data_IF_891767178880
#
_entry.id   IF_891767178880
#
_cell.length_a   1.000
_cell.length_b   1.000
_cell.length_c   1.000
_cell.angle_alpha   90.00
_cell.angle_beta   90.00
_cell.angle_gamma   90.00
#
_symmetry.space_group_name_H-M   'P 1'
#
loop_
_entity.id
_entity.type
_entity.pdbx_description
1 polymer ?
#
# COMPACT_ATOMS: atom_id res chain seq x y z
N UNK A 1 12.38 -19.64 -18.67
CA UNK A 1 12.13 -18.31 -18.11
C UNK A 1 13.89 -18.18 -17.95
N UNK A 2 14.12 -16.94 -18.58
CA UNK A 2 15.43 -16.59 -18.72
C UNK A 2 16.24 -15.12 -18.20
N UNK A 3 17.21 -15.06 -17.06
CA UNK A 3 17.42 -13.71 -16.86
C UNK A 3 16.69 -12.44 -17.57
N UNK A 4 16.71 -12.35 -18.70
CA UNK A 4 16.11 -11.20 -19.34
C UNK A 4 14.53 -11.16 -18.62
N UNK A 5 14.05 -11.85 -18.76
CA UNK A 5 12.62 -11.70 -18.36
C UNK A 5 12.33 -11.30 -17.46
N UNK A 6 12.88 -11.53 -16.64
CA UNK A 6 12.86 -11.25 -14.79
C UNK A 6 13.44 -9.61 -14.65
N UNK A 7 14.59 -9.55 -15.19
CA UNK A 7 14.60 -7.56 -14.78
C UNK A 7 13.98 -6.98 -16.05
N UNK A 8 13.16 -7.55 -17.05
CA UNK A 8 11.81 -6.61 -17.61
C UNK A 8 11.20 -6.60 -16.49
N UNK A 9 10.27 -7.76 -15.47
CA UNK A 9 8.86 -7.52 -15.18
C UNK A 9 9.85 -6.67 -13.69
N UNK A 10 11.18 -6.65 -13.39
CA UNK A 10 11.19 -5.66 -12.16
C UNK A 10 11.22 -4.37 -12.33
N UNK A 11 11.79 -4.37 -13.74
CA UNK A 11 11.53 -2.56 -14.39
C UNK A 11 10.84 -2.49 -14.65
N UNK A 12 9.97 -3.43 -14.48
CA UNK A 12 7.99 -2.96 -15.01
C UNK A 12 7.54 -2.51 -13.28
N UNK A 13 8.01 -3.31 -12.66
CA UNK A 13 7.63 -3.27 -10.94
C UNK A 13 8.14 -1.77 -10.61
N UNK A 14 9.52 -1.81 -10.87
CA UNK A 14 10.12 0.10 -10.43
C UNK A 14 9.27 1.16 -11.16
N UNK A 15 8.74 1.03 -12.12
CA UNK A 15 8.11 1.73 -12.78
C UNK A 15 6.33 1.93 -12.05
N UNK A 16 6.17 1.02 -11.93
CA UNK A 16 4.58 1.02 -11.33
C UNK A 16 4.73 1.85 -10.03
N UNK A 17 5.98 1.39 -9.43
CA UNK A 17 6.01 2.03 -7.47
C UNK A 17 5.88 3.43 -7.91
N UNK A 18 6.86 3.61 -8.70
CA UNK A 18 7.07 5.47 -8.77
C UNK A 18 5.91 6.23 -9.71
N UNK A 19 5.38 5.44 -10.27
CA UNK A 19 3.88 6.22 -10.84
C UNK A 19 2.57 6.30 -9.72
N UNK A 20 2.73 5.76 -8.80
CA UNK A 20 2.10 5.52 -7.38
C UNK A 20 2.78 6.12 -6.65
N UNK A 21 3.69 6.74 -6.38
CA UNK A 21 4.48 7.24 -5.34
C UNK A 21 3.51 7.82 -4.36
N UNK A 22 2.49 8.68 -4.74
CA UNK A 22 1.39 8.96 -3.89
C UNK A 22 1.30 8.13 -2.36
N UNK A 23 1.05 7.10 -2.69
CA UNK A 23 0.95 5.91 -1.91
C UNK A 23 1.73 5.48 -0.72
N UNK A 24 3.11 5.76 -0.74
CA UNK A 24 4.39 5.49 -0.60
C UNK A 24 4.98 6.92 0.16
N UNK A 25 5.81 6.61 1.69
CA UNK A 25 7.21 7.88 1.71
C UNK A 25 7.93 7.35 0.88
N UNK A 26 8.50 8.81 0.41
CA UNK A 26 9.38 8.60 -0.60
C UNK A 26 10.78 7.89 -0.38
N UNK A 27 11.36 8.35 1.32
CA UNK A 27 12.24 7.21 1.82
C UNK A 27 12.13 6.19 1.91
N UNK A 28 11.28 5.73 2.10
CA UNK A 28 10.86 4.26 2.25
C UNK A 28 10.62 3.44 1.14
N UNK A 29 10.39 4.55 0.03
CA UNK A 29 10.04 3.82 -1.51
C UNK A 29 11.43 3.35 -1.83
N UNK A 30 12.41 4.72 -1.90
CA UNK A 30 13.82 4.61 -2.37
C UNK A 30 14.42 3.13 -1.73
N UNK A 31 14.37 3.36 -0.25
CA UNK A 31 15.28 2.26 0.27
C UNK A 31 14.59 0.77 -0.12
N UNK A 32 13.10 0.47 -0.50
CA UNK A 32 12.79 -1.02 -1.03
C UNK A 32 13.27 -0.78 -2.52
N UNK A 33 13.87 -0.07 -3.30
CA UNK A 33 14.24 -0.24 -4.43
C UNK A 33 15.45 -0.16 -4.46
N UNK A 34 16.17 -0.18 -3.74
CA UNK A 34 17.92 -0.33 -3.60
C UNK A 34 18.07 -1.55 -3.04
N UNK A 35 17.00 -2.26 -2.42
CA UNK A 35 17.03 -3.53 -1.87
C UNK A 35 17.85 -3.31 -0.27
N UNK A 36 18.01 -2.20 0.13
CA UNK A 36 18.27 -2.33 1.45
C UNK A 36 17.68 -1.52 2.74
N UNK A 37 16.13 -1.79 2.60
CA UNK A 37 15.41 -1.09 3.47
C UNK A 37 15.26 -2.88 4.81
N UNK A 38 14.82 -2.19 6.21
CA UNK A 38 14.71 -3.24 7.00
C UNK A 38 13.26 -3.29 6.91
N UNK A 39 12.78 -4.98 7.19
CA UNK A 39 11.48 -5.09 6.73
C UNK A 39 11.10 -4.61 7.96
N UNK A 40 9.11 -3.88 7.31
CA UNK A 40 8.35 -3.37 8.31
C UNK A 40 7.65 -4.24 8.59
N UNK A 41 7.01 -4.77 9.80
CA UNK A 41 6.73 -5.66 10.69
C UNK A 41 4.81 -5.06 10.12
N UNK A 42 4.34 -5.92 9.94
CA UNK A 42 2.67 -6.14 9.92
C UNK A 42 1.98 -7.10 10.94
N UNK A 43 1.39 -6.38 11.71
CA UNK A 43 0.41 -7.16 12.63
C UNK A 43 -0.89 -7.61 11.78
N UNK A 44 -1.10 -9.17 12.16
CA UNK A 44 -3.01 -9.85 11.08
C UNK A 44 -3.55 -8.43 11.14
N UNK A 45 -4.04 -7.41 12.32
CA UNK A 45 -5.09 -6.74 12.00
C UNK A 45 -5.12 -5.44 11.42
N UNK A 46 -3.49 -5.34 10.67
CA UNK A 46 -3.06 -4.09 9.70
C UNK A 46 -3.31 -4.89 8.76
N UNK A 47 -3.36 -6.04 8.28
CA UNK A 47 -2.62 -6.36 6.80
C UNK A 47 -3.48 -5.81 6.08
N UNK A 48 -4.97 -6.24 6.26
CA UNK A 48 -5.64 -5.43 5.10
C UNK A 48 -6.02 -4.06 4.92
N UNK A 49 -4.91 -3.37 5.51
CA UNK A 49 -5.23 -1.87 5.70
C UNK A 49 -4.47 -1.69 4.26
N UNK A 50 -4.76 -0.02 4.30
CA UNK A 50 -3.80 0.53 3.34
C UNK A 50 -2.37 0.84 3.92
N UNK A 51 -1.77 0.97 4.89
CA UNK A 51 -0.53 0.83 5.78
C UNK A 51 0.13 -0.67 5.29
N UNK A 52 -0.76 -1.95 5.47
CA UNK A 52 -0.52 -2.75 5.63
C UNK A 52 -0.19 -3.40 4.48
N UNK A 53 -0.97 -3.23 3.09
CA UNK A 53 -1.00 -3.58 2.10
C UNK A 53 0.72 -2.70 1.98
N UNK A 54 0.52 -1.47 1.86
CA UNK A 54 1.77 -0.67 1.23
C UNK A 54 2.89 -1.03 1.42
N UNK A 55 3.01 -1.23 3.15
CA UNK A 55 4.24 -1.98 3.66
C UNK A 55 4.24 -3.40 3.42
N UNK A 56 3.24 -4.18 2.92
CA UNK A 56 3.92 -5.68 2.05
C UNK A 56 4.22 -5.15 0.93
N UNK A 57 3.59 -4.66 -0.06
CA UNK A 57 4.21 -4.04 -1.47
C UNK A 57 5.83 -3.41 -1.08
N UNK A 58 6.34 -2.78 -0.38
CA UNK A 58 7.61 -2.70 -0.13
C UNK A 58 8.74 -3.31 0.54
N UNK A 59 8.04 -4.42 1.35
CA UNK A 59 8.73 -5.57 2.16
C UNK A 59 9.40 -6.38 0.73
N UNK A 60 7.96 -6.88 -0.04
CA UNK A 60 8.56 -7.85 -0.90
C UNK A 60 9.33 -7.31 -2.06
N UNK A 61 8.86 -6.12 -2.28
CA UNK A 61 9.97 -5.02 -3.81
C UNK A 61 11.43 -4.87 -2.82
N UNK A 62 11.43 -4.64 -1.79
CA UNK A 62 13.16 -4.68 -1.07
C UNK A 62 13.92 -6.24 -1.72
N UNK A 63 12.79 -7.38 -0.83
CA UNK A 63 13.59 -8.20 -1.34
C UNK A 63 13.12 -9.15 -2.94
N UNK A 64 12.60 -8.51 -3.46
CA UNK A 64 12.94 -8.81 -5.02
C UNK A 64 14.19 -8.38 -5.84
N UNK A 65 14.47 -7.15 -4.83
CA UNK A 65 15.73 -6.14 -5.36
C UNK A 65 17.02 -6.76 -5.07
N UNK A 66 16.69 -7.60 -3.31
CA UNK A 66 17.95 -7.50 -3.00
C UNK A 66 18.43 -9.41 -3.84
N UNK A 67 17.41 -9.75 -3.81
CA UNK A 67 17.78 -11.38 -4.45
C UNK A 67 17.75 -11.92 -6.14
N UNK A 68 17.57 -11.06 -6.65
CA UNK A 68 17.29 -10.65 -8.34
C UNK A 68 19.01 -11.80 -8.90
N UNK A 69 20.28 -11.17 -8.03
CA UNK A 69 21.14 -12.12 -8.67
C UNK A 69 21.16 -13.25 -7.60
N UNK A 70 20.71 -13.89 -7.09
CA UNK A 70 20.65 -15.46 -6.06
C UNK A 70 19.93 -15.83 -6.05
N UNK A 71 19.02 -15.68 -6.57
CA UNK A 71 17.39 -16.97 -6.37
C UNK A 71 16.92 -17.22 -7.57
N UNK A 72 16.12 -18.16 -7.43
CA UNK A 72 15.09 -18.51 -8.77
C UNK A 72 14.36 -17.77 -9.68
N UNK A 73 14.47 -17.08 -10.65
CA UNK A 73 13.91 -16.05 -11.28
C UNK A 73 12.17 -16.23 -11.62
N UNK A 74 11.92 -17.60 -11.26
CA UNK A 74 10.75 -17.61 -11.58
C UNK A 74 9.74 -17.02 -9.70
N UNK A 75 10.42 -17.11 -8.62
CA UNK A 75 9.53 -16.92 -7.67
C UNK A 75 9.57 -15.07 -7.76
N UNK A 76 10.79 -14.72 -8.06
CA UNK A 76 10.79 -13.41 -8.35
C UNK A 76 10.09 -12.92 -9.42
N UNK A 77 9.58 -13.63 -10.18
CA UNK A 77 8.54 -13.03 -11.25
C UNK A 77 7.06 -13.23 -10.51
N UNK A 78 6.82 -14.13 -10.00
CA UNK A 78 5.68 -14.33 -8.98
C UNK A 78 5.41 -13.44 -8.15
N UNK A 79 6.69 -13.05 -7.36
CA UNK A 79 6.63 -12.07 -6.27
C UNK A 79 6.32 -10.80 -6.91
N UNK A 80 7.20 -10.31 -7.90
CA UNK A 80 6.63 -9.08 -8.70
C UNK A 80 4.85 -9.02 -8.99
N UNK A 81 4.61 -9.53 -10.09
CA UNK A 81 3.46 -10.28 -10.02
C UNK A 81 2.37 -10.07 -8.87
N UNK A 82 2.51 -10.48 -7.85
CA UNK A 82 2.14 -10.31 -6.18
C UNK A 82 1.79 -8.70 -5.89
N UNK A 83 2.66 -8.15 -6.27
CA UNK A 83 2.94 -6.32 -5.87
C UNK A 83 2.34 -5.61 -6.71
N UNK A 84 2.52 -6.20 -7.77
CA UNK A 84 1.50 -4.99 -8.90
C UNK A 84 -0.09 -5.21 -8.64
N UNK A 85 -0.53 -6.50 -8.05
CA UNK A 85 -1.91 -7.02 -7.49
C UNK A 85 -2.42 -6.40 -6.34
N UNK A 86 -1.23 -6.75 -5.35
CA UNK A 86 -1.40 -5.13 -3.93
C UNK A 86 -1.30 -4.05 -4.50
N UNK A 87 -0.76 -3.58 -5.73
CA UNK A 87 -0.83 -1.69 -6.05
C UNK A 87 -2.11 -1.68 -6.32
N UNK A 88 -3.19 -2.21 -6.98
CA UNK A 88 -4.20 -2.06 -7.27
C UNK A 88 -5.30 -2.09 -6.14
N UNK A 89 -4.93 -2.93 -4.86
CA UNK A 89 -5.96 -3.21 -4.11
C UNK A 89 -5.48 -1.79 -3.11
N UNK A 90 -4.35 -1.28 -2.98
CA UNK A 90 -3.75 -0.03 -2.01
C UNK A 90 -4.76 1.29 -3.21
N UNK A 91 -4.59 1.17 -4.47
CA UNK A 91 -5.22 2.32 -5.11
C UNK A 91 -6.33 2.18 -4.39
N UNK A 92 -7.57 1.35 -4.75
CA UNK A 92 -8.97 1.27 -4.92
C UNK A 92 -9.03 2.01 -3.23
N UNK A 93 -8.35 1.50 -1.91
CA UNK A 93 -8.71 1.62 -0.28
C UNK A 93 -8.48 3.23 -0.29
N UNK A 94 -7.05 3.59 -1.00
CA UNK A 94 -6.98 5.14 -1.65
C UNK A 94 -8.04 5.88 -1.52
N UNK A 95 -8.65 5.76 -2.87
CA UNK A 95 -9.99 6.13 -3.61
C UNK A 95 -11.65 6.05 -2.58
N UNK A 96 -11.51 5.06 -1.97
CA UNK A 96 -12.40 4.98 -0.88
C UNK A 96 -12.78 5.96 0.26
N UNK A 97 -11.29 5.37 0.64
CA UNK A 97 -11.06 7.18 1.71
C UNK A 97 -11.11 8.42 1.20
N UNK A 98 -10.99 8.57 0.49
CA UNK A 98 -11.14 10.13 -0.19
C UNK A 98 -12.62 10.38 -0.40
N UNK A 99 -13.45 9.62 -0.44
CA UNK A 99 -15.34 9.74 -0.73
C UNK A 99 -15.76 9.41 0.31
N UNK A 100 -15.24 9.05 1.44
CA UNK A 100 -15.98 9.49 2.92
C UNK A 100 -16.20 10.71 3.40
N UNK A 101 -16.01 11.93 2.70
CA UNK A 101 -16.39 13.15 3.09
C UNK A 101 -17.94 13.56 2.66
N UNK A 102 -18.51 12.38 2.96
CA UNK A 102 -20.08 13.10 3.19
C UNK A 102 -20.29 13.72 4.77
N UNK A 103 -20.05 15.40 4.85
CA UNK A 103 -20.67 15.76 6.12
C UNK A 103 -21.89 15.32 6.81
N UNK A 104 -21.57 14.70 7.97
CA UNK A 104 -22.85 14.19 9.00
C UNK A 104 -24.01 15.33 8.42
N UNK A 105 -24.94 14.69 8.23
CA UNK A 105 -26.23 15.78 7.81
C UNK A 105 -26.90 16.03 9.42
N UNK A 106 -26.73 17.26 9.74
CA UNK A 106 -26.89 17.84 11.03
C UNK A 106 -28.18 17.40 10.91
N UNK A 107 -28.68 16.57 11.65
CA UNK A 107 -30.46 16.10 11.97
C UNK A 107 -30.77 17.16 12.54
N UNK A 108 -31.91 17.93 11.80
CA UNK A 108 -32.42 19.01 12.93
C UNK A 108 -33.40 19.02 13.78
N UNK A 109 -33.43 17.68 14.36
CA UNK A 109 -34.34 17.64 15.81
C UNK A 109 -33.65 17.11 17.02
N UNK A 110 -32.75 17.82 16.85
CA UNK A 110 -31.96 18.03 18.43
C UNK A 110 -32.52 19.51 19.12
N UNK A 111 -33.60 19.87 19.02
CA UNK A 111 -33.33 20.87 19.98
C UNK A 111 -34.91 20.75 20.80
N UNK A 112 -35.04 19.59 21.40
CA UNK A 112 -36.23 19.22 22.02
C UNK A 112 -35.26 18.27 23.46
N UNK A 113 -35.11 19.22 24.29
CA UNK A 113 -35.66 19.14 25.94
C UNK A 113 -34.47 20.03 26.79
N UNK A 114 -35.07 20.27 27.82
CA UNK A 114 -34.53 21.35 29.05
C UNK A 114 -34.44 22.72 28.58
N UNK A 115 -35.25 23.61 29.64
CA UNK A 115 -36.04 23.35 30.81
C UNK A 115 -37.53 24.45 31.06
N UNK A 116 -37.99 23.69 31.69
CA UNK A 116 -38.99 24.28 32.71
C UNK A 116 -38.90 24.29 33.53
N UNK A 117 -38.98 25.16 34.59
CA UNK A 117 -38.53 24.98 36.51
C UNK A 117 -37.27 25.25 36.43
N UNK A 118 -37.12 26.25 37.55
CA UNK A 118 -37.33 26.71 39.09
C UNK A 118 -37.41 28.19 39.03
N UNK A 119 -38.49 28.46 39.74
CA UNK A 119 -38.14 29.66 40.50
C UNK A 119 -38.15 31.09 39.99
#
# INVERSE_FOLDING_TARGET
>A
MTLTSTKRQLQSLVTALRQNHILFDSELLNNALSGEMKPIIIIKAEAETLFGITSQILNTTNECVRRFNGIDNRLINTACLAVLESLKQAKNLSLDSNLSVVPPTIDPQCQYYHSKQDR
#
